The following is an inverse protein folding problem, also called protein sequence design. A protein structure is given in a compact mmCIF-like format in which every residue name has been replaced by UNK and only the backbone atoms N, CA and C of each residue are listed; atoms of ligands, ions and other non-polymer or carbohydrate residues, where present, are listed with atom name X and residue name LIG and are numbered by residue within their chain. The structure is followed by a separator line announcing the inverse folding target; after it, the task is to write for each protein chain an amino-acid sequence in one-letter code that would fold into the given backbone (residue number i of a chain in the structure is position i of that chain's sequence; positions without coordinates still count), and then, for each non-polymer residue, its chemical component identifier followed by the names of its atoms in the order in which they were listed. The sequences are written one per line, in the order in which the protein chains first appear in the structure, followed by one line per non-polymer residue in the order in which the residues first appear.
data_IF_366626268315
#
_entry.id   IF_366626268315
#
_cell.length_a   1.000
_cell.length_b   1.000
_cell.length_c   1.000
_cell.angle_alpha   90.00
_cell.angle_beta   90.00
_cell.angle_gamma   90.00
#
_symmetry.space_group_name_H-M   'P 1'
#
loop_
_entity.id
_entity.type
_entity.pdbx_description
1 polymer ?
#
# COMPACT_ATOMS: atom_id res chain seq x y z
N UNK A 1 -40.04 34.41 -35.57
CA UNK A 1 -38.23 34.18 -35.61
C UNK A 1 -37.79 34.00 -33.98
N UNK A 2 -37.94 33.47 -33.64
CA UNK A 2 -37.42 33.24 -31.78
C UNK A 2 -37.46 31.89 -31.14
N UNK A 3 -36.37 30.85 -32.24
CA UNK A 3 -36.28 29.34 -31.34
C UNK A 3 -35.02 28.90 -31.70
N UNK A 4 -34.10 29.55 -31.44
CA UNK A 4 -32.65 28.74 -31.86
C UNK A 4 -31.36 29.35 -30.52
N UNK A 5 -31.85 29.64 -29.83
CA UNK A 5 -30.75 29.88 -28.56
C UNK A 5 -30.93 29.12 -26.74
N UNK A 6 -31.12 27.96 -26.93
CA UNK A 6 -31.49 27.00 -25.88
C UNK A 6 -31.27 25.85 -26.22
N UNK A 7 -29.82 25.27 -27.02
CA UNK A 7 -29.50 23.97 -27.30
C UNK A 7 -27.38 24.39 -27.21
N UNK A 8 -27.16 25.46 -26.05
CA UNK A 8 -26.22 25.35 -25.86
C UNK A 8 -25.63 24.99 -24.46
N UNK A 9 -26.28 25.05 -23.34
CA UNK A 9 -25.86 24.72 -22.09
C UNK A 9 -25.83 23.37 -21.11
N UNK A 10 -26.25 22.72 -22.18
CA UNK A 10 -25.72 20.92 -22.07
C UNK A 10 -24.89 20.29 -22.02
N UNK A 11 -23.58 21.01 -22.98
CA UNK A 11 -22.38 19.76 -23.26
C UNK A 11 -21.08 19.66 -22.72
N UNK A 12 -21.08 20.98 -21.42
CA UNK A 12 -20.23 20.97 -20.81
C UNK A 12 -20.07 20.58 -19.39
N UNK A 13 -20.89 18.90 -18.99
CA UNK A 13 -20.83 18.22 -17.94
C UNK A 13 -20.25 17.04 -18.25
N UNK A 14 -20.03 16.36 -19.31
CA UNK A 14 -19.42 15.02 -19.21
C UNK A 14 -17.77 14.76 -19.39
N UNK A 15 -17.18 15.64 -18.92
CA UNK A 15 -15.26 15.30 -18.78
C UNK A 15 -15.31 14.97 -17.64
N UNK A 16 -15.59 14.70 -16.16
CA UNK A 16 -15.40 15.15 -14.82
C UNK A 16 -14.99 13.68 -14.79
N UNK A 17 -15.61 12.57 -14.90
CA UNK A 17 -15.68 11.38 -14.51
C UNK A 17 -14.66 10.55 -15.00
N UNK A 18 -13.16 10.47 -15.47
CA UNK A 18 -12.20 9.95 -15.89
C UNK A 18 -11.26 9.76 -15.66
N UNK A 19 -10.77 10.86 -14.60
CA UNK A 19 -9.36 10.71 -13.58
C UNK A 19 -9.17 10.36 -12.44
N UNK A 20 -10.81 9.97 -11.83
CA UNK A 20 -10.55 9.36 -10.62
C UNK A 20 -9.61 8.11 -10.06
N UNK A 21 -9.85 7.71 -11.38
CA UNK A 21 -9.20 5.95 -11.44
C UNK A 21 -7.75 5.89 -11.29
N UNK A 22 -7.12 7.17 -12.00
CA UNK A 22 -5.69 6.91 -12.53
C UNK A 22 -4.53 7.60 -11.81
N UNK A 23 -5.44 8.46 -10.36
CA UNK A 23 -5.15 9.16 -9.19
C UNK A 23 -4.63 7.51 -7.64
N UNK A 24 -5.21 6.83 -8.40
CA UNK A 24 -5.11 5.52 -7.42
C UNK A 24 -3.75 4.47 -7.81
N UNK A 25 -2.98 4.36 -7.17
CA UNK A 25 -1.79 3.80 -6.75
C UNK A 25 -1.87 2.98 -6.34
N UNK A 26 -1.90 1.55 -6.63
CA UNK A 26 -2.09 0.31 -6.13
C UNK A 26 -0.25 -0.50 -6.31
N UNK A 27 -0.16 -0.72 -5.18
CA UNK A 27 1.03 -1.41 -4.83
C UNK A 27 1.32 -2.96 -5.75
N UNK A 28 2.20 -3.91 -5.40
CA UNK A 28 2.24 -5.26 -6.35
C UNK A 28 1.19 -6.21 -6.11
N UNK A 29 0.55 -6.38 -7.31
CA UNK A 29 -0.60 -7.64 -7.11
C UNK A 29 -2.24 -7.09 -7.04
N UNK A 30 -2.17 -6.16 -6.70
CA UNK A 30 -3.45 -5.39 -6.89
C UNK A 30 -3.62 -4.56 -8.57
N UNK A 31 -5.25 -4.02 -8.25
CA UNK A 31 -5.56 -3.20 -9.47
C UNK A 31 -6.90 -1.95 -8.92
N UNK A 32 -6.57 -0.84 -9.46
CA UNK A 32 -7.83 0.44 -9.24
C UNK A 32 -9.03 -0.05 -9.15
N UNK A 33 -9.66 0.04 -8.38
CA UNK A 33 -11.35 -0.72 -8.97
C UNK A 33 -12.24 0.50 -8.34
N UNK A 34 -13.39 0.82 -8.98
CA UNK A 34 -14.35 1.80 -8.45
C UNK A 34 -15.69 0.51 -7.69
N UNK A 35 -16.00 1.09 -6.26
CA UNK A 35 -16.97 0.20 -5.78
C UNK A 35 -18.53 0.88 -6.32
N UNK A 36 -19.14 0.06 -5.91
CA UNK A 36 -20.74 0.56 -6.36
C UNK A 36 -20.84 2.39 -5.91
N UNK A 37 -20.49 1.95 -4.96
CA UNK A 37 -20.56 3.79 -4.15
C UNK A 37 -19.73 4.44 -4.42
N UNK A 38 -19.00 4.43 -5.25
CA UNK A 38 -18.31 5.36 -6.21
C UNK A 38 -16.66 5.48 -5.47
N UNK A 39 -16.63 4.93 -4.36
CA UNK A 39 -15.31 4.65 -3.87
C UNK A 39 -14.07 4.20 -4.77
N UNK A 40 -13.20 5.02 -4.86
CA UNK A 40 -12.21 4.10 -5.43
C UNK A 40 -10.79 3.41 -4.40
N UNK A 41 -10.39 2.15 -4.70
CA UNK A 41 -9.56 1.32 -3.89
C UNK A 41 -8.64 0.64 -5.09
N UNK A 42 -7.93 -0.37 -3.99
CA UNK A 42 -7.20 -1.55 -4.68
C UNK A 42 -7.68 -2.60 -4.53
N UNK A 43 -7.86 -3.46 -5.27
CA UNK A 43 -8.50 -4.83 -4.95
C UNK A 43 -7.34 -5.86 -5.80
N UNK A 44 -7.50 -6.82 -4.65
CA UNK A 44 -6.23 -8.10 -5.21
C UNK A 44 -6.46 -8.33 -6.90
N UNK A 45 -5.61 -8.86 -7.37
CA UNK A 45 -6.12 -9.63 -8.55
C UNK A 45 -6.15 -11.46 -8.41
N UNK A 46 -5.83 -11.61 -7.63
CA UNK A 46 -5.90 -13.03 -7.53
C UNK A 46 -6.33 -13.72 -6.29
N UNK A 47 -6.73 -12.35 -5.03
CA UNK A 47 -7.42 -12.39 -3.44
C UNK A 47 -8.58 -11.65 -3.68
N UNK A 48 -9.63 -11.92 -2.89
CA UNK A 48 -10.68 -11.05 -2.65
C UNK A 48 -10.40 -10.25 -1.39
N UNK A 49 -9.19 -9.23 -1.60
CA UNK A 49 -8.51 -8.59 -0.34
C UNK A 49 -8.55 -6.96 -1.31
N UNK A 50 -9.28 -6.12 -0.33
CA UNK A 50 -9.31 -5.00 -0.65
C UNK A 50 -8.76 -3.78 0.45
N UNK A 51 -7.65 -3.19 -0.16
CA UNK A 51 -6.67 -1.54 0.62
C UNK A 51 -7.22 -0.29 -0.29
N UNK A 52 -6.86 0.52 0.38
CA UNK A 52 -6.84 2.17 -0.01
C UNK A 52 -5.84 2.14 -0.84
N UNK A 53 -5.92 2.87 -1.95
CA UNK A 53 -5.30 3.60 -2.83
C UNK A 53 -3.78 4.44 -1.86
N UNK A 54 -2.92 4.42 -2.95
CA UNK A 54 -1.75 5.15 -2.32
C UNK A 54 -0.82 4.77 -0.69
N UNK A 55 -1.06 3.49 -0.55
CA UNK A 55 -0.49 2.76 0.33
C UNK A 55 0.82 2.97 0.11
N UNK A 56 2.30 3.29 0.75
CA UNK A 56 3.18 2.63 0.65
C UNK A 56 3.75 1.29 0.81
N UNK A 57 4.65 1.38 0.06
CA UNK A 57 4.72 0.08 -0.05
C UNK A 57 6.09 -0.47 0.79
N UNK A 58 6.22 -1.34 1.68
CA UNK A 58 7.36 -1.73 2.35
C UNK A 58 8.00 -2.49 1.66
N UNK A 59 9.19 -2.24 2.23
CA UNK A 59 10.42 -3.09 1.45
C UNK A 59 10.25 -4.36 1.83
N UNK A 60 10.98 -5.33 0.39
CA UNK A 60 10.49 -6.67 1.25
C UNK A 60 12.20 -6.86 2.17
N UNK A 61 11.63 -8.13 2.96
CA UNK A 61 12.49 -8.10 3.81
C UNK A 61 13.61 -9.21 3.28
N UNK A 62 15.06 -8.67 3.14
CA UNK A 62 15.84 -9.54 3.01
C UNK A 62 16.50 -10.39 3.83
N UNK A 63 17.00 -12.29 3.91
CA UNK A 63 17.31 -13.04 5.04
C UNK A 63 18.25 -13.78 4.76
N UNK A 64 19.07 -13.86 4.94
CA UNK A 64 20.07 -15.04 4.86
C UNK A 64 20.14 -16.24 5.77
N UNK A 65 20.55 -17.68 5.47
CA UNK A 65 20.33 -18.60 6.77
C UNK A 65 19.01 -18.89 6.41
N UNK A 66 18.87 -19.67 7.21
CA UNK A 66 17.49 -20.52 7.73
C UNK A 66 16.05 -19.75 7.97
N UNK A 67 15.28 -19.40 7.22
CA UNK A 67 14.24 -18.22 8.05
C UNK A 67 13.13 -19.32 7.48
N UNK A 68 12.20 -19.20 8.40
CA UNK A 68 11.21 -19.86 8.33
C UNK A 68 9.77 -18.60 8.36
N UNK A 69 9.89 -17.39 8.00
CA UNK A 69 9.06 -16.26 8.08
C UNK A 69 9.32 -15.14 8.70
N UNK A 70 8.77 -13.94 8.32
CA UNK A 70 8.85 -12.51 8.40
C UNK A 70 7.70 -12.14 9.56
N UNK A 71 8.10 -11.42 10.55
CA UNK A 71 7.58 -11.25 11.26
C UNK A 71 7.61 -9.39 11.31
N UNK A 72 6.49 -8.52 11.54
CA UNK A 72 6.41 -7.26 12.09
C UNK A 72 5.67 -7.26 13.19
N UNK A 73 6.41 -6.68 13.81
CA UNK A 73 5.59 -5.97 15.13
C UNK A 73 6.02 -3.94 15.16
N UNK A 74 5.90 -3.74 16.57
CA UNK A 74 5.76 -2.12 16.88
C UNK A 74 7.26 -1.72 16.54
N UNK A 75 8.24 -2.40 16.65
CA UNK A 75 9.60 -2.52 16.83
C UNK A 75 10.50 -2.41 15.19
N UNK A 76 10.08 -2.91 14.39
CA UNK A 76 10.07 -3.10 13.32
C UNK A 76 9.76 -4.60 12.66
N UNK A 77 10.54 -4.98 11.31
CA UNK A 77 9.95 -5.66 10.20
C UNK A 77 11.36 -6.58 10.52
N UNK A 78 11.14 -8.32 10.97
CA UNK A 78 12.37 -9.16 11.47
C UNK A 78 12.30 -10.59 10.64
N UNK A 79 13.13 -10.93 10.56
CA UNK A 79 13.55 -12.46 10.33
C UNK A 79 13.44 -13.25 10.92
N UNK A 80 12.97 -14.16 10.60
CA UNK A 80 12.44 -15.09 12.07
C UNK A 80 12.78 -16.48 11.59
N UNK A 81 13.77 -17.69 12.48
CA UNK A 81 13.61 -18.80 12.25
C UNK A 81 12.53 -19.44 13.47
N UNK A 82 11.61 -20.47 13.44
CA UNK A 82 11.18 -21.27 13.97
C UNK A 82 11.14 -22.49 13.92
N UNK A 83 11.61 -23.86 15.11
CA UNK A 83 11.32 -25.10 15.55
C UNK A 83 10.92 -25.19 15.93
N UNK A 84 9.70 -26.50 15.52
CA UNK A 84 8.93 -26.47 16.37
C UNK A 84 7.83 -25.67 16.91
N UNK A 85 7.52 -24.80 16.14
CA UNK A 85 6.98 -23.99 16.89
C UNK A 85 6.88 -22.88 17.86
N UNK A 86 8.23 -22.94 17.77
CA UNK A 86 9.15 -21.81 18.69
C UNK A 86 10.13 -21.08 17.80
N UNK A 87 9.82 -19.78 18.15
CA UNK A 87 11.00 -18.89 17.72
C UNK A 87 12.38 -19.10 18.72
N UNK A 88 13.26 -19.60 17.52
CA UNK A 88 15.06 -20.00 18.10
C UNK A 88 15.68 -18.62 17.94
N UNK A 89 15.35 -17.97 16.53
CA UNK A 89 16.11 -17.09 15.95
C UNK A 89 15.08 -16.09 15.64
N UNK A 90 15.60 -14.17 16.18
CA UNK A 90 15.09 -13.38 15.39
C UNK A 90 16.12 -12.22 15.39
N UNK A 91 16.27 -11.77 13.82
CA UNK A 91 17.19 -11.11 13.35
C UNK A 91 16.38 -9.66 12.26
N UNK A 92 17.54 -8.39 12.23
CA UNK A 92 16.96 -7.41 11.38
C UNK A 92 16.81 -8.03 10.21
N UNK A 93 15.82 -7.24 9.43
CA UNK A 93 16.31 -7.62 7.43
C UNK A 93 17.85 -6.63 7.05
N UNK A 94 18.22 -7.88 6.43
CA UNK A 94 19.81 -7.71 6.02
C UNK A 94 19.97 -6.14 5.03
N UNK A 95 18.81 -6.24 4.20
CA UNK A 95 18.64 -4.77 2.99
C UNK A 95 17.93 -3.41 3.75
N UNK A 96 19.27 -2.60 4.81
CA UNK A 96 18.82 -1.87 5.32
C UNK A 96 19.09 -0.60 5.08
N UNK A 97 19.33 -0.75 3.98
CA UNK A 97 19.94 0.73 3.33
C UNK A 97 18.42 1.16 2.41
N UNK A 98 17.67 0.22 1.95
CA UNK A 98 16.43 0.22 1.45
C UNK A 98 15.07 0.53 2.44
N UNK A 99 15.37 0.23 4.01
CA UNK A 99 14.48 0.05 4.67
C UNK A 99 15.21 2.13 5.03
N UNK A 100 15.88 1.82 5.47
CA UNK A 100 16.86 3.41 5.72
C UNK A 100 15.66 4.83 4.28
N UNK A 101 15.82 4.31 3.15
CA UNK A 101 15.88 5.00 2.09
C UNK A 101 14.04 5.34 2.45
N UNK A 102 13.60 4.09 2.72
CA UNK A 102 11.82 3.98 2.87
C UNK A 102 11.30 4.87 3.66
N UNK A 103 11.97 4.50 5.16
CA UNK A 103 11.68 5.78 6.16
C UNK A 103 11.69 6.84 6.13
N UNK A 104 13.08 7.59 5.38
CA UNK A 104 13.78 8.67 5.34
C UNK A 104 12.40 9.27 4.05
N UNK A 105 11.89 8.84 2.91
CA UNK A 105 10.23 9.13 2.77
C UNK A 105 9.51 8.85 3.60
N UNK A 106 9.07 8.21 4.68
CA UNK A 106 8.22 8.53 4.78
C UNK A 106 8.25 8.09 6.46
N UNK A 107 8.73 9.02 7.34
CA UNK A 107 9.52 9.02 8.60
C UNK A 107 7.99 9.26 9.37
N UNK A 108 6.51 9.30 9.29
CA UNK A 108 5.57 8.70 10.21
C UNK A 108 5.70 7.02 10.76
N UNK A 109 6.48 6.49 9.57
CA UNK A 109 5.78 4.81 9.39
C UNK A 109 7.42 4.16 9.96
N UNK A 110 8.37 4.82 11.19
CA UNK A 110 9.40 4.90 11.63
C UNK A 110 9.17 3.74 13.02
N UNK A 111 9.18 2.67 12.88
CA UNK A 111 8.87 1.81 14.30
C UNK A 111 9.30 3.06 15.22
N UNK A 112 8.71 2.66 16.71
CA UNK A 112 7.91 3.12 17.70
C UNK A 112 9.29 2.18 18.40
N UNK A 113 10.43 2.74 18.92
CA UNK A 113 11.57 1.80 19.98
C UNK A 113 11.32 1.99 21.35
N UNK A 114 11.00 1.20 21.86
CA UNK A 114 10.18 1.41 23.31
C UNK A 114 11.41 1.43 24.06
N UNK A 115 11.90 2.87 24.37
CA UNK A 115 12.49 3.25 25.15
C UNK A 115 11.97 3.42 26.84
N UNK A 116 11.17 2.61 27.28
CA UNK A 116 10.53 2.91 28.59
C UNK A 116 11.24 1.65 29.08
N UNK A 117 11.86 2.13 30.79
CA UNK A 117 12.78 2.16 31.94
C UNK A 117 12.37 0.58 32.44
#
# INVERSE_FOLDING_TARGET
MKFFATISFFIAISMASADVLSDCKCGTGYKPTKTNDGKVQCDGIMLLHSKPCNIPEYPHCDCSGTVTGILSDYTGTWCSENKLGKEQRRWRCENTQEWDTFYREHPDLVPKTTTEN
#
